data_IF_373418055637
#
_entry.id   IF_373418055637
#
_cell.length_a   1.000
_cell.length_b   1.000
_cell.length_c   1.000
_cell.angle_alpha   90.00
_cell.angle_beta   90.00
_cell.angle_gamma   90.00
#
_symmetry.space_group_name_H-M   'P 1'
#
loop_
_entity.id
_entity.type
_entity.pdbx_description
1 polymer ?
#
# COMPACT_ATOMS: atom_id res chain seq x y z
N UNK A 1 -15.47 -7.64 8.11
CA UNK A 1 -17.24 -7.62 8.49
C UNK A 1 -18.13 -8.10 6.71
N UNK A 2 -17.50 -7.91 5.67
CA UNK A 2 -18.10 -7.87 4.46
C UNK A 2 -18.75 -9.67 4.36
N UNK A 3 -18.13 -10.92 4.77
CA UNK A 3 -18.16 -11.73 5.02
C UNK A 3 -19.34 -12.32 5.74
N UNK A 4 -19.48 -11.20 7.03
CA UNK A 4 -20.79 -11.73 8.29
C UNK A 4 -21.76 -11.32 7.55
N UNK A 5 -21.82 -10.51 6.85
CA UNK A 5 -23.30 -10.02 6.33
C UNK A 5 -23.63 -11.46 4.78
N UNK A 6 -23.11 -11.61 4.38
CA UNK A 6 -23.42 -13.06 3.93
C UNK A 6 -24.53 -13.90 4.31
N UNK A 7 -24.38 -13.93 5.52
CA UNK A 7 -25.36 -15.53 6.21
C UNK A 7 -26.61 -14.70 6.79
N UNK A 8 -26.77 -12.97 6.88
CA UNK A 8 -27.92 -12.69 7.96
C UNK A 8 -28.95 -12.42 6.61
N UNK A 9 -30.26 -13.39 7.18
CA UNK A 9 -31.38 -13.76 6.12
C UNK A 9 -32.40 -12.53 6.05
N UNK A 10 -32.07 -11.75 7.13
CA UNK A 10 -33.34 -10.11 7.35
C UNK A 10 -32.56 -9.18 6.50
N UNK A 11 -31.57 -9.21 5.94
CA UNK A 11 -31.34 -8.11 4.82
C UNK A 11 -31.28 -8.79 3.67
N UNK A 12 -31.68 -8.91 2.57
CA UNK A 12 -31.14 -8.99 0.83
C UNK A 12 -30.72 -8.07 0.50
N UNK A 13 -29.57 -7.71 0.67
CA UNK A 13 -28.58 -6.63 0.09
C UNK A 13 -27.99 -7.91 -1.52
N UNK A 14 -29.04 -8.09 -1.92
CA UNK A 14 -28.44 -8.29 -3.16
C UNK A 14 -27.09 -7.99 -3.36
N UNK A 15 -26.09 -9.33 -4.40
CA UNK A 15 -24.97 -9.20 -4.89
C UNK A 15 -24.66 -7.75 -4.90
N UNK A 16 -25.22 -6.98 -5.79
CA UNK A 16 -25.33 -5.75 -6.68
C UNK A 16 -24.97 -4.90 -5.40
N UNK A 17 -25.78 -4.38 -3.80
CA UNK A 17 -25.19 -3.83 -2.44
C UNK A 17 -24.15 -4.12 -2.21
N UNK A 18 -23.32 -4.92 -1.81
CA UNK A 18 -21.83 -4.99 -1.51
C UNK A 18 -21.32 -4.65 -2.94
N UNK A 19 -21.33 -4.83 -4.10
CA UNK A 19 -20.17 -4.49 -5.03
C UNK A 19 -20.60 -3.05 -5.45
N UNK A 20 -21.38 -2.26 -5.29
CA UNK A 20 -21.93 -1.09 -6.01
C UNK A 20 -21.51 -0.07 -4.93
N UNK A 21 -20.73 0.55 -4.59
CA UNK A 21 -20.48 1.75 -3.42
C UNK A 21 -21.50 2.95 -4.17
N UNK A 22 -22.16 3.74 -2.94
CA UNK A 22 -22.82 4.52 -2.52
C UNK A 22 -24.67 4.14 -3.02
N UNK A 23 -24.61 2.93 -2.96
CA UNK A 23 -26.01 2.69 -3.42
C UNK A 23 -27.03 2.63 -2.21
N UNK A 24 -27.12 2.13 -0.96
CA UNK A 24 -27.48 2.49 0.19
C UNK A 24 -27.57 4.13 0.85
N UNK A 25 -28.78 4.70 0.80
CA UNK A 25 -28.83 5.81 1.43
C UNK A 25 -28.68 5.88 3.21
N UNK A 26 -28.12 4.89 3.97
CA UNK A 26 -28.22 5.25 5.46
C UNK A 26 -25.99 4.65 5.21
N UNK A 27 -25.44 5.71 6.16
CA UNK A 27 -23.91 5.42 5.81
C UNK A 27 -23.15 4.98 4.93
N UNK A 28 -23.35 5.48 3.68
CA UNK A 28 -23.88 5.49 2.02
C UNK A 28 -21.78 5.54 2.22
N UNK A 29 -21.19 6.73 2.71
CA UNK A 29 -19.72 7.23 2.48
C UNK A 29 -18.78 6.13 2.87
N UNK A 30 -18.91 5.79 4.18
CA UNK A 30 -18.19 5.12 5.33
C UNK A 30 -18.01 3.61 4.36
N UNK A 31 -18.87 3.15 4.00
CA UNK A 31 -19.36 1.82 3.65
C UNK A 31 -18.78 2.24 2.60
N UNK A 32 -18.56 3.06 1.66
CA UNK A 32 -18.38 3.41 -0.09
C UNK A 32 -16.60 3.20 0.15
N UNK A 33 -16.02 3.88 1.09
CA UNK A 33 -14.67 3.96 1.23
C UNK A 33 -14.29 2.60 1.55
N UNK A 34 -14.87 1.66 2.44
CA UNK A 34 -14.36 0.60 2.89
C UNK A 34 -14.41 -0.42 1.98
N UNK A 35 -15.58 -0.50 1.02
CA UNK A 35 -15.35 -1.44 -0.65
C UNK A 35 -14.19 -0.75 -1.39
N UNK A 36 -14.09 0.69 -1.40
CA UNK A 36 -12.89 0.70 -2.08
C UNK A 36 -11.83 0.21 -1.89
N UNK A 37 -11.43 0.69 -0.54
CA UNK A 37 -10.23 0.30 0.10
C UNK A 37 -10.38 -1.26 0.27
N UNK A 38 -11.15 -2.32 0.07
CA UNK A 38 -11.64 -3.57 0.12
C UNK A 38 -11.23 -4.06 -0.83
N UNK A 39 -11.75 -3.80 -2.16
CA UNK A 39 -11.29 -3.79 -3.49
C UNK A 39 -9.96 -3.58 -3.98
N UNK A 40 -9.82 -2.37 -3.56
CA UNK A 40 -8.35 -1.56 -3.62
C UNK A 40 -6.55 -2.59 -3.21
N UNK A 41 -7.44 -3.06 -2.04
CA UNK A 41 -6.14 -4.14 -1.47
C UNK A 41 -6.01 -5.49 -1.76
N UNK A 42 -7.22 -6.00 -2.12
CA UNK A 42 -7.80 -7.43 -3.07
C UNK A 42 -7.07 -7.08 -4.48
N UNK A 43 -7.25 -6.56 -5.29
CA UNK A 43 -6.55 -6.20 -6.55
C UNK A 43 -5.33 -6.68 -6.67
N UNK A 44 -5.00 -4.98 -5.52
CA UNK A 44 -3.45 -4.90 -5.24
C UNK A 44 -2.42 -6.02 -5.30
N UNK A 45 -2.80 -6.67 -3.67
CA UNK A 45 -2.96 -8.11 -3.54
C UNK A 45 -2.31 -9.10 -4.45
N UNK A 46 -3.65 -9.76 -5.36
CA UNK A 46 -3.43 -10.54 -6.23
C UNK A 46 -2.70 -10.10 -7.45
N UNK A 47 -2.42 -8.77 -7.71
CA UNK A 47 -1.81 -8.72 -8.72
C UNK A 47 -0.39 -8.97 -8.53
N UNK A 48 0.43 -9.23 -6.87
CA UNK A 48 1.05 -10.35 -6.97
C UNK A 48 1.33 -10.97 -7.89
N UNK A 49 0.57 -12.23 -7.94
CA UNK A 49 0.07 -13.45 -8.83
C UNK A 49 0.66 -13.21 -10.41
N UNK A 50 0.49 -12.30 -11.07
CA UNK A 50 0.20 -11.63 -12.22
C UNK A 50 1.76 -10.82 -12.66
N UNK A 51 2.41 -10.72 -11.54
CA UNK A 51 3.75 -9.87 -11.41
C UNK A 51 4.60 -10.20 -12.55
N UNK A 52 4.65 -11.69 -13.01
CA UNK A 52 5.40 -12.05 -14.38
C UNK A 52 4.47 -11.92 -15.58
N UNK A 53 3.73 -11.36 -15.56
CA UNK A 53 3.33 -10.78 -16.87
C UNK A 53 3.17 -9.15 -17.21
N UNK A 54 3.00 -8.93 -15.93
CA UNK A 54 2.77 -6.99 -16.13
C UNK A 54 4.24 -6.57 -15.51
N UNK A 55 4.90 -7.13 -15.50
CA UNK A 55 6.60 -6.95 -15.55
C UNK A 55 6.92 -6.51 -13.78
N UNK A 56 7.73 -6.45 -13.52
CA UNK A 56 8.25 -5.79 -12.40
C UNK A 56 8.32 -4.75 -11.90
N UNK A 57 8.53 -3.62 -12.70
CA UNK A 57 8.42 -2.23 -12.91
C UNK A 57 7.32 -2.00 -12.87
N UNK A 58 6.32 -2.06 -13.38
CA UNK A 58 4.58 -2.08 -13.30
C UNK A 58 4.19 -2.54 -12.20
N UNK A 59 4.20 -3.94 -11.86
CA UNK A 59 3.94 -4.11 -10.69
C UNK A 59 4.26 -3.18 -9.30
N UNK A 60 5.88 -2.73 -8.85
CA UNK A 60 6.55 -2.08 -7.68
C UNK A 60 5.78 -0.96 -8.16
N UNK A 61 5.56 -0.15 -9.20
CA UNK A 61 4.40 1.21 -9.31
C UNK A 61 2.80 0.93 -8.56
N UNK A 62 2.18 -0.24 -9.20
CA UNK A 62 1.27 -0.49 -8.37
C UNK A 62 0.97 -0.84 -6.97
N UNK A 63 2.07 -1.36 -6.40
CA UNK A 63 2.14 -1.87 -5.09
C UNK A 63 2.20 -0.84 -4.06
N UNK A 64 2.89 0.77 -4.65
CA UNK A 64 2.19 1.43 -3.88
C UNK A 64 1.22 2.19 -3.54
N UNK A 65 -0.16 2.14 -4.19
CA UNK A 65 -0.84 2.15 -3.91
C UNK A 65 -1.80 1.26 -2.94
N UNK A 66 -1.59 0.18 -2.16
CA UNK A 66 -1.21 -0.57 -1.20
C UNK A 66 -1.22 0.61 0.20
N UNK A 67 -0.45 1.56 0.03
CA UNK A 67 -0.49 2.34 1.46
C UNK A 67 -1.82 3.18 1.59
N UNK A 68 -2.22 3.69 -0.01
CA UNK A 68 -3.14 4.27 -0.22
C UNK A 68 -4.84 3.81 0.68
N UNK A 69 -4.65 2.57 -0.21
CA UNK A 69 -6.31 1.76 0.45
C UNK A 69 -6.03 1.34 1.83
N UNK A 70 -4.52 1.43 1.74
CA UNK A 70 -4.81 0.86 4.02
C UNK A 70 -4.80 2.20 4.80
N UNK A 71 -4.42 3.18 4.24
CA UNK A 71 -4.96 4.49 4.70
C UNK A 71 -6.65 4.66 5.06
N UNK A 72 -6.73 4.42 3.55
CA UNK A 72 -8.79 4.62 3.55
C UNK A 72 -8.94 3.67 4.26
N UNK A 73 -8.77 1.78 4.57
CA UNK A 73 -9.03 1.26 5.55
C UNK A 73 -9.33 1.27 6.74
N UNK A 74 -7.87 2.73 7.25
CA UNK A 74 -7.85 3.01 8.78
C UNK A 74 -9.30 4.18 9.40
N UNK A 75 -8.73 5.10 8.23
CA UNK A 75 -9.93 6.09 7.82
C UNK A 75 -11.92 5.43 8.14
N UNK A 76 -11.88 4.34 7.49
CA UNK A 76 -13.22 3.57 7.32
C UNK A 76 -13.10 3.19 8.77
N UNK A 77 -12.32 2.35 9.14
CA UNK A 77 -12.28 1.80 10.68
C UNK A 77 -13.06 2.89 11.72
N UNK A 78 -12.12 4.06 11.86
CA UNK A 78 -12.77 5.17 12.77
C UNK A 78 -13.77 6.00 12.51
N UNK A 79 -13.96 5.94 11.23
CA UNK A 79 -15.32 6.54 10.95
C UNK A 79 -16.67 5.88 10.57
N UNK A 80 -16.76 4.81 10.66
CA UNK A 80 -17.55 4.19 11.22
C UNK A 80 -17.81 3.52 11.98
N UNK A 81 -16.75 2.86 13.35
CA UNK A 81 -17.35 2.55 14.53
C UNK A 81 -17.44 3.81 15.27
N UNK A 82 -18.82 3.62 15.99
CA UNK A 82 -19.36 4.59 17.42
C UNK A 82 -18.01 4.48 18.48
N UNK A 83 -17.65 3.69 18.44
CA UNK A 83 -16.79 3.31 20.07
C UNK A 83 -15.44 3.34 19.42
N UNK A 84 -15.11 4.44 18.16
CA UNK A 84 -14.11 4.72 17.36
C UNK A 84 -13.12 5.23 18.85
N UNK A 85 -12.91 5.64 19.65
CA UNK A 85 -12.11 5.82 20.96
C UNK A 85 -12.12 5.13 22.10
N UNK A 86 -12.49 3.98 22.07
CA UNK A 86 -12.54 3.04 23.52
C UNK A 86 -11.33 2.28 23.34
N UNK A 87 -10.63 2.24 24.45
CA UNK A 87 -9.30 1.27 24.37
C UNK A 87 -9.04 -0.05 23.80
N UNK A 88 -10.47 -0.69 23.76
CA UNK A 88 -10.58 -2.15 23.03
C UNK A 88 -10.34 -1.86 21.24
N UNK A 89 -10.67 -0.94 21.24
CA UNK A 89 -10.60 -0.73 19.71
C UNK A 89 -9.06 -0.45 19.45
N UNK A 90 -8.45 0.53 20.09
CA UNK A 90 -7.19 1.56 20.08
C UNK A 90 -6.17 0.87 20.17
N UNK A 91 -5.85 -0.14 21.10
CA UNK A 91 -5.11 -1.14 21.16
C UNK A 91 -4.44 -2.05 20.32
N UNK A 92 -5.69 -2.91 19.37
CA UNK A 92 -4.92 -3.32 18.43
C UNK A 92 -4.85 -2.90 17.34
N UNK A 93 -5.53 -1.63 16.96
CA UNK A 93 -5.15 -0.73 15.77
C UNK A 93 -3.76 -0.40 15.93
N UNK A 94 -3.35 0.29 16.76
CA UNK A 94 -2.17 0.66 17.12
C UNK A 94 -1.01 0.00 16.83
N UNK A 95 -0.99 -1.19 17.76
CA UNK A 95 -0.02 -2.35 17.57
C UNK A 95 0.08 -2.99 15.96
N UNK A 96 -0.89 -3.00 15.20
CA UNK A 96 -0.88 -3.12 14.08
C UNK A 96 -0.28 -2.81 12.61
N UNK A 97 -0.64 -0.79 12.96
CA UNK A 97 -0.96 -0.12 12.32
C UNK A 97 0.15 0.74 12.39
N UNK A 98 0.54 1.17 13.97
CA UNK A 98 1.76 1.57 14.49
C UNK A 98 3.23 1.57 13.45
N UNK A 99 3.33 0.40 13.50
CA UNK A 99 4.88 -0.14 12.82
C UNK A 99 5.04 0.12 11.49
N UNK A 100 3.77 -0.02 10.84
CA UNK A 100 3.59 -0.06 9.30
C UNK A 100 3.22 1.74 9.09
N UNK A 101 2.39 2.29 10.10
CA UNK A 101 2.80 3.88 10.05
C UNK A 101 4.08 4.70 9.78
N UNK A 102 5.00 3.93 10.54
CA UNK A 102 6.15 4.50 11.25
C UNK A 102 7.50 4.35 9.76
N UNK A 103 7.19 3.10 9.62
CA UNK A 103 8.11 2.39 8.34
C UNK A 103 7.12 3.52 6.97
N UNK A 104 6.09 3.41 6.92
CA UNK A 104 5.57 4.48 6.27
C UNK A 104 5.96 6.24 5.75
N UNK A 105 6.36 6.28 6.83
CA UNK A 105 6.55 7.83 7.16
C UNK A 105 8.05 7.97 7.22
N UNK A 106 9.12 7.00 7.65
CA UNK A 106 10.60 6.76 7.35
C UNK A 106 10.74 6.71 5.95
N UNK A 107 9.94 5.94 5.18
CA UNK A 107 10.00 5.66 3.94
C UNK A 107 9.44 7.08 2.86
N UNK A 108 8.89 7.78 3.54
CA UNK A 108 8.33 9.17 2.82
C UNK A 108 9.38 10.38 3.10
N UNK A 109 10.41 10.43 4.24
CA UNK A 109 11.06 11.51 4.20
C UNK A 109 12.31 10.96 3.73
N UNK A 110 13.05 9.68 4.05
CA UNK A 110 14.13 9.14 3.38
C UNK A 110 14.21 8.82 1.63
N UNK A 111 13.15 8.86 1.41
CA UNK A 111 12.86 8.94 -0.47
C UNK A 111 13.74 10.28 -0.77
N UNK A 112 13.71 11.34 -0.34
CA UNK A 112 14.41 12.71 -0.55
C UNK A 112 16.09 12.42 -0.08
N UNK A 113 16.46 11.46 0.48
CA UNK A 113 17.99 11.07 0.94
C UNK A 113 18.51 10.26 -0.49
N UNK A 114 18.57 10.86 -1.72
CA UNK A 114 19.71 10.05 -2.64
C UNK A 114 21.04 10.83 -2.26
N UNK A 115 21.62 9.90 -1.44
CA UNK A 115 23.48 10.04 -1.83
C UNK A 115 23.77 10.80 -2.58
N UNK A 116 24.06 12.17 -2.85
CA UNK A 116 25.05 12.59 -3.59
C UNK A 116 25.80 11.82 -4.11
N UNK A 117 25.85 11.61 -5.64
CA UNK A 117 26.73 10.88 -5.64
C UNK A 117 27.82 11.08 -5.34
N UNK A 118 28.29 9.59 -5.07
CA UNK A 118 30.13 9.87 -4.17
C UNK A 118 30.86 9.86 -5.72
N UNK A 119 31.19 10.82 -6.48
CA UNK A 119 31.90 11.26 -6.96
C UNK A 119 32.97 10.10 -7.42
N UNK A 120 32.72 9.42 -8.38
CA UNK A 120 33.58 8.64 -8.90
C UNK A 120 34.40 9.13 -9.81
N UNK A 121 35.33 9.80 -8.78
CA UNK A 121 36.53 10.66 -9.42
C UNK A 121 38.09 10.21 -8.47
N UNK A 122 38.72 9.12 -9.10
CA UNK A 122 39.92 8.32 -8.31
C UNK A 122 39.92 7.00 -9.17
N UNK A 123 40.24 7.00 -10.68
CA UNK A 123 41.25 6.52 -11.09
C UNK A 123 40.70 5.09 -12.16
N UNK A 124 42.23 4.44 -13.15
CA UNK A 124 42.46 5.17 -13.37
C UNK A 124 43.15 4.91 -15.06
N UNK A 125 43.32 5.60 -15.96
CA UNK A 125 44.21 5.03 -17.02
C UNK A 125 44.70 6.24 -18.37
N UNK A 126 45.42 6.32 -18.87
CA UNK A 126 46.11 6.89 -19.65
C UNK A 126 47.47 6.95 -19.48
N UNK A 127 48.77 6.07 -19.51
CA UNK A 127 49.96 6.50 -20.26
C UNK A 127 50.91 5.71 -19.48
N UNK A 128 52.26 4.84 -19.93
CA UNK A 128 52.25 4.59 -21.22
C UNK A 128 52.98 3.15 -21.70
N UNK A 129 52.59 2.43 -22.75
CA UNK A 129 52.97 1.64 -23.52
C UNK A 129 54.50 1.23 -22.89
N UNK A 130 54.65 -0.15 -22.97
CA UNK A 130 56.13 -0.44 -22.96
C UNK A 130 56.87 -0.20 -24.07
N UNK A 131 58.43 -0.16 -24.13
CA UNK A 131 59.34 -0.15 -25.07
C UNK A 131 60.67 -0.69 -24.38
N UNK A 132 60.55 -1.78 -24.58
CA UNK A 132 61.93 -2.91 -23.98
C UNK A 132 62.12 -3.36 -25.72
N UNK A 133 63.24 -2.92 -26.07
CA UNK A 133 64.20 -3.61 -27.02
C UNK A 133 65.16 -3.19 -26.90
N UNK A 134 66.41 -4.53 -26.36
CA UNK A 134 67.52 -4.43 -26.21
C UNK A 134 68.40 -5.10 -27.85
N UNK A 135 69.51 -4.25 -27.67
CA UNK A 135 70.15 -4.41 -28.14
C UNK A 135 71.77 -3.71 -28.39
#
# INVERSE_FOLDING_TARGET
HGLILLGDPWLKPGLAGISIPFVMSYRSLWTGIGIIAGYGLALLGLSYYLRRWIGPSRWRTAHRFIAIFWLLGLVHTFGAGTDAFQPWVWIPVALTSGPALVLLIMRLTHRGSKPAAAKVAGGPASAGTVMIDRH
#
